data_IF_112305275173
#
_entry.id   IF_112305275173
#
_cell.length_a   1.000
_cell.length_b   1.000
_cell.length_c   1.000
_cell.angle_alpha   90.00
_cell.angle_beta   90.00
_cell.angle_gamma   90.00
#
_symmetry.space_group_name_H-M   'P 1'
#
loop_
_entity.id
_entity.type
_entity.pdbx_description
1 polymer ?
#
# COMPACT_ATOMS: atom_id res chain seq x y z
N UNK A 1 -34.59 56.14 20.31
CA UNK A 1 -33.60 55.37 20.57
C UNK A 1 -33.65 54.04 19.65
N UNK A 2 -34.00 54.20 18.66
CA UNK A 2 -34.18 53.07 17.19
C UNK A 2 -33.11 52.75 16.23
N UNK A 3 -32.46 53.98 16.16
CA UNK A 3 -31.67 53.98 15.06
C UNK A 3 -30.18 53.44 14.91
N UNK A 4 -29.62 53.65 16.43
CA UNK A 4 -28.23 53.12 17.21
C UNK A 4 -28.37 51.76 17.14
N UNK A 5 -29.09 51.20 17.31
CA UNK A 5 -29.31 49.62 17.31
C UNK A 5 -29.19 49.11 15.93
N UNK A 6 -29.67 49.66 15.19
CA UNK A 6 -29.81 49.07 13.85
C UNK A 6 -28.28 49.02 13.03
N UNK A 7 -27.39 50.28 13.39
CA UNK A 7 -26.31 50.57 12.97
C UNK A 7 -25.46 49.73 13.46
N UNK A 8 -24.96 49.44 14.98
CA UNK A 8 -24.66 48.40 15.61
C UNK A 8 -24.52 47.30 14.90
N UNK A 9 -25.95 46.38 14.32
CA UNK A 9 -26.49 45.21 13.98
C UNK A 9 -25.20 45.00 12.73
N UNK A 10 -25.64 46.20 11.87
CA UNK A 10 -24.92 45.96 10.80
C UNK A 10 -23.84 45.99 11.05
N UNK A 11 -23.19 46.56 12.06
CA UNK A 11 -21.55 46.60 11.95
C UNK A 11 -21.16 45.28 12.32
N UNK A 12 -21.86 44.92 12.88
CA UNK A 12 -21.87 43.21 13.86
C UNK A 12 -21.49 42.55 13.10
N UNK A 13 -22.60 42.51 12.22
CA UNK A 13 -22.86 41.53 10.58
C UNK A 13 -21.86 41.52 9.35
N UNK A 14 -21.22 43.00 9.40
CA UNK A 14 -19.86 42.79 8.68
C UNK A 14 -18.93 42.34 9.35
N UNK A 15 -18.28 42.83 10.60
CA UNK A 15 -16.83 41.90 10.88
C UNK A 15 -16.96 40.68 10.99
N UNK A 16 -19.08 39.95 11.25
CA UNK A 16 -19.03 38.22 11.36
C UNK A 16 -18.47 37.72 9.62
N UNK A 17 -18.62 38.45 9.27
CA UNK A 17 -18.33 38.00 7.56
C UNK A 17 -16.97 38.07 7.04
N UNK A 18 -16.35 39.01 7.33
CA UNK A 18 -15.14 39.00 7.15
C UNK A 18 -14.05 38.30 8.03
N UNK A 19 -14.78 37.46 9.59
CA UNK A 19 -13.96 36.57 10.17
C UNK A 19 -14.30 35.59 9.78
N UNK A 20 -15.58 35.00 9.10
CA UNK A 20 -16.00 33.80 8.03
C UNK A 20 -15.17 33.37 7.29
N UNK A 21 -14.70 34.86 6.20
CA UNK A 21 -13.86 34.74 5.01
C UNK A 21 -12.84 33.98 5.25
N UNK A 22 -12.22 35.12 6.37
CA UNK A 22 -10.55 34.83 6.83
C UNK A 22 -10.58 33.61 7.20
N UNK A 23 -11.09 32.50 7.98
CA UNK A 23 -11.31 31.70 8.43
C UNK A 23 -10.99 30.65 7.53
N UNK A 24 -11.89 30.55 6.26
CA UNK A 24 -12.47 29.61 5.16
C UNK A 24 -11.07 29.83 4.56
N UNK A 25 -10.56 30.97 3.98
CA UNK A 25 -8.75 31.22 3.31
C UNK A 25 -7.26 30.31 4.14
N UNK A 26 -7.82 30.72 5.60
CA UNK A 26 -6.80 29.58 6.32
C UNK A 26 -7.02 28.26 6.28
N UNK A 27 -8.43 27.96 5.99
CA UNK A 27 -8.64 26.15 6.27
C UNK A 27 -7.67 26.13 4.54
N UNK A 28 -7.86 26.51 3.94
CA UNK A 28 -7.00 26.22 2.15
C UNK A 28 -5.91 26.23 1.96
N UNK A 29 -5.22 27.12 3.12
CA UNK A 29 -3.95 27.46 3.20
C UNK A 29 -3.35 26.61 3.98
N UNK A 30 -3.93 25.98 5.19
CA UNK A 30 -3.48 24.98 5.95
C UNK A 30 -3.52 23.36 5.33
N UNK A 31 -4.68 23.31 4.78
CA UNK A 31 -4.73 22.33 3.65
C UNK A 31 -4.00 21.92 2.71
N UNK A 32 -3.24 23.26 2.27
CA UNK A 32 -2.31 23.24 0.96
C UNK A 32 -0.65 22.67 1.61
N UNK A 33 -0.90 23.12 2.88
CA UNK A 33 0.24 23.04 3.71
C UNK A 33 0.82 21.80 4.38
N UNK A 34 -0.40 20.91 4.76
CA UNK A 34 -0.61 19.51 4.62
C UNK A 34 -0.20 18.81 3.80
N UNK A 35 -0.64 19.29 2.90
CA UNK A 35 -0.45 18.47 1.27
C UNK A 35 1.32 18.02 0.89
N UNK A 36 1.87 19.79 1.02
CA UNK A 36 3.03 19.88 0.95
C UNK A 36 4.14 18.87 1.67
N UNK A 37 3.45 19.31 3.49
CA UNK A 37 4.30 18.36 3.96
C UNK A 37 4.45 16.89 4.06
N UNK A 38 3.17 15.98 3.62
CA UNK A 38 2.87 14.80 2.65
C UNK A 38 3.74 14.11 2.02
N UNK A 39 3.93 15.46 0.83
CA UNK A 39 4.98 15.37 -0.24
C UNK A 39 6.47 14.90 -0.05
N UNK A 40 6.76 16.32 1.17
CA UNK A 40 8.27 16.21 2.05
C UNK A 40 8.33 14.96 2.43
N UNK A 41 7.45 14.13 2.95
CA UNK A 41 7.45 13.02 3.97
C UNK A 41 8.06 12.21 3.13
N UNK A 42 7.10 11.92 2.13
CA UNK A 42 7.27 10.73 1.11
C UNK A 42 8.81 10.98 0.59
N UNK A 43 9.31 11.70 -0.07
CA UNK A 43 10.84 12.31 -0.50
C UNK A 43 11.61 11.67 0.38
N UNK A 44 11.40 12.18 1.71
CA UNK A 44 12.41 11.97 3.38
C UNK A 44 12.27 10.39 3.29
N UNK A 45 11.16 9.61 2.92
CA UNK A 45 11.24 8.67 3.27
C UNK A 45 12.11 7.62 2.32
N UNK A 46 11.63 7.92 0.85
CA UNK A 46 12.69 7.55 0.04
C UNK A 46 14.05 7.69 -0.15
N UNK A 47 14.70 8.75 0.94
CA UNK A 47 16.07 8.80 1.06
C UNK A 47 16.60 8.43 2.20
N UNK A 48 15.64 7.65 3.14
CA UNK A 48 16.25 7.12 4.18
C UNK A 48 16.42 5.76 3.21
N UNK A 49 15.44 4.77 3.29
CA UNK A 49 15.51 3.94 2.38
C UNK A 49 16.66 3.21 1.32
N UNK A 50 16.99 4.25 1.04
CA UNK A 50 18.16 4.61 -0.23
C UNK A 50 19.70 4.21 1.09
N UNK A 51 19.41 5.24 1.72
CA UNK A 51 20.53 5.39 2.84
C UNK A 51 21.06 3.82 3.56
N UNK A 52 19.39 3.32 4.25
CA UNK A 52 19.70 2.17 4.80
C UNK A 52 20.17 0.98 3.69
N UNK A 53 20.02 0.86 2.33
CA UNK A 53 20.33 0.15 1.26
C UNK A 53 21.77 -0.02 1.28
N UNK A 54 22.60 1.70 1.44
CA UNK A 54 23.36 1.65 1.04
C UNK A 54 25.07 1.16 1.83
N UNK A 55 23.94 1.04 3.29
CA UNK A 55 25.14 1.09 4.40
C UNK A 55 25.09 -0.27 4.67
N UNK A 56 24.22 -1.21 4.06
CA UNK A 56 24.09 -2.76 4.27
C UNK A 56 23.17 -2.73 5.87
N UNK A 57 22.88 -1.89 6.48
CA UNK A 57 22.08 -1.93 7.29
C UNK A 57 20.86 -2.28 7.48
N UNK A 58 20.22 -3.35 7.48
CA UNK A 58 18.69 -3.03 7.46
C UNK A 58 18.85 -3.45 8.73
N UNK A 59 18.05 -2.28 9.59
CA UNK A 59 17.38 -2.45 10.82
C UNK A 59 15.94 -2.49 10.65
N UNK A 60 14.99 -3.66 10.85
CA UNK A 60 14.17 -3.64 11.02
C UNK A 60 13.69 -2.71 12.46
N UNK A 61 12.85 -1.48 12.55
CA UNK A 61 12.53 -0.72 13.35
C UNK A 61 10.65 -0.77 13.55
N UNK A 62 10.63 -1.80 14.20
CA UNK A 62 9.51 -2.45 14.80
C UNK A 62 8.65 -1.57 15.23
N UNK A 63 8.63 -0.28 15.69
CA UNK A 63 8.08 1.01 16.63
C UNK A 63 8.25 2.48 15.47
N UNK A 64 8.54 2.87 14.39
CA UNK A 64 8.57 4.02 13.96
C UNK A 64 7.96 4.22 12.68
N UNK A 65 7.37 3.13 12.12
CA UNK A 65 6.57 2.90 11.06
C UNK A 65 4.77 2.94 11.07
N UNK A 66 4.54 3.84 11.44
CA UNK A 66 2.97 4.31 11.46
C UNK A 66 2.55 4.31 9.46
N UNK A 67 2.29 3.33 8.54
CA UNK A 67 2.05 3.39 7.16
C UNK A 67 0.63 4.84 7.45
N UNK A 68 0.87 6.14 6.97
CA UNK A 68 -0.12 6.76 6.47
C UNK A 68 -0.70 6.81 4.69
N UNK A 69 -1.04 5.49 5.56
CA UNK A 69 -2.03 4.81 4.04
C UNK A 69 -3.26 4.55 4.95
N UNK A 70 -3.71 5.36 5.53
CA UNK A 70 -5.03 5.41 5.61
C UNK A 70 -5.86 5.63 4.07
N UNK A 71 -5.92 4.24 3.69
CA UNK A 71 -6.53 4.06 2.65
C UNK A 71 -8.08 3.52 3.37
N UNK A 72 -8.96 4.89 3.33
CA UNK A 72 -10.35 5.09 3.67
C UNK A 72 -10.91 4.21 2.37
N UNK A 73 -11.42 3.09 3.71
CA UNK A 73 -12.37 2.28 2.72
C UNK A 73 -13.39 2.74 2.00
N UNK A 74 -13.67 3.90 1.68
CA UNK A 74 -14.87 4.73 1.22
C UNK A 74 -14.75 5.56 -0.31
N UNK A 75 -13.66 4.74 -0.90
CA UNK A 75 -13.27 4.81 -2.32
C UNK A 75 -13.08 3.61 -3.42
N UNK A 76 -14.42 2.51 -3.20
CA UNK A 76 -14.31 1.66 -3.67
C UNK A 76 -14.27 1.00 -5.34
N UNK A 77 -14.09 2.37 -6.00
CA UNK A 77 -14.52 2.53 -7.22
C UNK A 77 -12.75 1.84 -7.60
N UNK A 78 -12.45 0.51 -8.25
CA UNK A 78 -11.55 0.04 -8.97
C UNK A 78 -10.78 -1.09 -8.05
N UNK A 79 -11.27 -1.95 -6.92
CA UNK A 79 -11.13 -3.15 -6.76
C UNK A 79 -11.35 -4.46 -7.20
N UNK A 80 -10.45 -4.89 -7.57
CA UNK A 80 -10.06 -6.17 -8.15
C UNK A 80 -10.80 -7.93 -7.45
N UNK A 81 -11.86 -8.16 -6.97
CA UNK A 81 -11.95 -9.08 -5.88
C UNK A 81 -11.56 -10.64 -6.79
N UNK A 82 -11.06 -11.44 -5.96
CA UNK A 82 -10.07 -12.71 -6.81
C UNK A 82 -11.33 -13.71 -6.17
N UNK A 83 -11.63 -14.59 -7.55
CA UNK A 83 -12.63 -15.31 -7.28
C UNK A 83 -11.58 -16.65 -6.85
N UNK A 84 -12.00 -17.36 -5.96
CA UNK A 84 -11.74 -19.06 -5.90
C UNK A 84 -10.29 -19.09 -4.37
N UNK A 85 -10.32 -17.58 -3.87
CA UNK A 85 -9.63 -17.83 -2.66
C UNK A 85 -10.37 -17.39 -1.72
N UNK A 86 -9.15 -18.86 -0.85
CA UNK A 86 -10.34 -19.26 0.79
C UNK A 86 -10.56 -18.02 1.52
N UNK A 87 -9.23 -17.55 1.27
CA UNK A 87 -9.13 -16.18 2.06
C UNK A 87 -9.35 -14.65 1.01
N UNK A 88 -10.31 -14.32 1.87
CA UNK A 88 -10.70 -12.80 1.19
C UNK A 88 -9.55 -11.82 0.43
N UNK A 89 -9.16 -11.87 -0.68
CA UNK A 89 -8.42 -11.00 -1.43
C UNK A 89 -8.38 -10.12 -2.49
N UNK A 90 -8.56 -8.67 -2.50
CA UNK A 90 -8.80 -7.92 -3.03
C UNK A 90 -7.28 -6.74 -3.19
N UNK A 91 -7.23 -6.81 -5.04
CA UNK A 91 -6.20 -6.29 -5.58
C UNK A 91 -6.55 -4.35 -5.96
N UNK A 92 -5.92 -3.84 -5.40
CA UNK A 92 -5.85 -2.36 -5.14
C UNK A 92 -5.58 -2.07 -6.56
N UNK A 93 -3.87 -2.45 -6.90
CA UNK A 93 -2.93 -1.95 -8.07
C UNK A 93 -2.47 -3.52 -8.85
N UNK A 94 -2.89 -4.04 -9.43
CA UNK A 94 -1.99 -4.90 -10.54
C UNK A 94 -0.56 -4.76 -10.74
N UNK A 95 -0.32 -3.13 -10.41
CA UNK A 95 0.90 -2.81 -11.36
C UNK A 95 1.07 -2.52 -12.34
N UNK A 96 2.69 -2.75 -13.07
CA UNK A 96 3.51 -2.68 -14.53
C UNK A 96 3.67 -3.84 -14.24
N UNK A 97 4.22 -4.32 -15.65
CA UNK A 97 4.77 -5.04 -16.10
C UNK A 97 6.42 -4.73 -15.94
N UNK A 98 7.09 -5.50 -15.10
CA UNK A 98 8.76 -5.07 -15.12
C UNK A 98 9.19 -4.91 -16.95
N UNK A 99 10.53 -4.10 -16.92
CA UNK A 99 11.48 -3.97 -17.74
C UNK A 99 11.81 -5.57 -18.57
N UNK A 100 11.96 -6.07 -19.76
CA UNK A 100 12.73 -7.38 -19.67
C UNK A 100 14.19 -7.23 -19.39
N UNK A 101 14.86 -6.00 -19.13
CA UNK A 101 16.24 -5.52 -18.22
C UNK A 101 16.05 -6.21 -16.52
N UNK A 102 14.89 -5.91 -15.96
CA UNK A 102 14.61 -5.95 -14.72
C UNK A 102 14.10 -7.65 -14.15
N UNK A 103 15.32 -8.48 -14.79
CA UNK A 103 15.53 -10.16 -14.79
C UNK A 103 14.61 -10.67 -13.65
N UNK A 104 15.41 -9.79 -11.98
CA UNK A 104 14.73 -10.17 -10.70
C UNK A 104 13.08 -10.10 -10.29
N UNK A 105 12.53 -9.64 -11.06
CA UNK A 105 10.97 -9.13 -11.26
C UNK A 105 10.05 -10.80 -11.85
N UNK A 106 10.75 -11.41 -12.55
CA UNK A 106 10.45 -12.39 -12.84
C UNK A 106 10.96 -13.41 -13.42
N UNK A 107 10.74 -15.06 -13.42
CA UNK A 107 11.02 -15.86 -14.16
C UNK A 107 9.97 -16.71 -14.65
N UNK A 108 10.36 -17.86 -14.86
CA UNK A 108 9.49 -19.03 -16.04
C UNK A 108 8.42 -19.34 -14.90
N UNK A 109 7.87 -19.26 -13.48
CA UNK A 109 6.79 -19.55 -12.59
C UNK A 109 6.33 -18.47 -12.40
N UNK A 110 6.92 -17.22 -11.80
CA UNK A 110 6.17 -16.17 -11.44
C UNK A 110 6.65 -14.54 -11.89
N UNK A 111 5.45 -13.71 -12.18
CA UNK A 111 5.83 -12.24 -12.60
C UNK A 111 5.79 -11.69 -11.28
N UNK A 112 6.59 -10.59 -11.00
CA UNK A 112 6.01 -9.49 -9.83
C UNK A 112 6.26 -8.04 -10.27
N UNK A 113 4.74 -8.17 -10.37
CA UNK A 113 4.62 -6.95 -11.34
C UNK A 113 5.12 -5.62 -10.29
N UNK A 114 5.56 -4.56 -10.64
CA UNK A 114 6.21 -3.33 -10.39
C UNK A 114 5.07 -2.47 -9.66
N UNK A 115 5.19 -2.17 -8.38
CA UNK A 115 4.13 -1.00 -7.69
C UNK A 115 2.54 -2.30 -7.70
N UNK A 116 2.63 -2.98 -7.45
CA UNK A 116 2.06 -4.30 -6.82
C UNK A 116 1.62 -4.51 -5.60
N UNK A 117 -0.24 -4.10 -5.40
CA UNK A 117 -0.74 -4.07 -4.29
C UNK A 117 -2.05 -4.37 -3.98
N UNK A 118 -1.96 -5.22 -3.14
CA UNK A 118 -3.75 -5.89 -2.97
C UNK A 118 -3.77 -6.08 -1.18
N UNK A 119 -4.70 -6.07 -1.09
CA UNK A 119 -4.96 -6.79 0.97
C UNK A 119 -6.04 -8.00 1.10
N UNK A 120 -5.51 -8.72 1.70
CA UNK A 120 -5.69 -10.04 2.06
C UNK A 120 -6.21 -10.12 3.60
N UNK A 121 -7.34 -10.59 3.72
CA UNK A 121 -7.86 -10.70 5.01
C UNK A 121 -7.16 -12.51 5.37
N UNK A 122 -6.48 -12.28 6.90
CA UNK A 122 -6.00 -14.07 7.29
C UNK A 122 -5.95 -13.67 8.85
N UNK A 123 -5.41 -14.22 9.79
CA UNK A 123 -5.79 -14.23 10.69
C UNK A 123 -4.86 -13.71 11.58
N UNK A 124 -4.98 -12.72 12.72
CA UNK A 124 -3.90 -11.99 12.82
C UNK A 124 -2.91 -12.71 13.50
N UNK A 125 -1.62 -11.80 13.96
CA UNK A 125 -0.73 -12.35 14.33
C UNK A 125 -1.05 -12.58 15.99
N UNK A 126 0.43 -13.31 16.63
CA UNK A 126 0.15 -13.46 18.36
C UNK A 126 0.85 -11.93 18.75
N UNK A 127 0.48 -11.83 19.56
CA UNK A 127 0.24 -9.89 19.97
C UNK A 127 -0.34 -8.78 19.31
N UNK A 128 -0.93 -9.28 18.41
CA UNK A 128 -1.99 -8.27 18.45
C UNK A 128 -2.96 -7.34 19.55
N UNK A 129 -3.09 -6.66 19.31
CA UNK A 129 -4.63 -6.53 20.22
C UNK A 129 -5.69 -6.44 19.73
N UNK A 130 -6.81 -7.32 20.73
CA UNK A 130 -8.02 -7.62 20.43
C UNK A 130 -8.24 -9.08 19.80
N UNK A 131 -7.93 -10.25 20.74
CA UNK A 131 -8.10 -11.40 20.21
C UNK A 131 -8.24 -11.83 19.46
N UNK A 132 -8.79 -13.73 19.28
CA UNK A 132 -8.88 -14.04 17.44
C UNK A 132 -9.55 -13.96 17.00
N UNK A 133 -9.16 -13.21 15.49
CA UNK A 133 -9.97 -13.26 14.59
C UNK A 133 -9.19 -12.60 13.46
N UNK A 134 -9.65 -11.99 12.13
CA UNK A 134 -9.54 -12.07 11.06
C UNK A 134 -8.25 -10.45 11.09
N UNK A 135 -7.21 -10.18 10.77
CA UNK A 135 -6.50 -9.04 10.39
C UNK A 135 -6.43 -8.39 8.45
N UNK A 136 -6.77 -7.55 8.86
CA UNK A 136 -6.13 -7.63 7.09
C UNK A 136 -4.46 -6.65 6.86
N UNK A 137 -4.12 -7.59 6.04
CA UNK A 137 -2.92 -7.47 5.53
C UNK A 137 -2.77 -6.65 4.58
N UNK A 138 -1.42 -5.64 4.13
CA UNK A 138 -1.71 -4.91 2.69
C UNK A 138 -0.23 -5.16 2.59
N UNK A 139 -0.02 -6.02 1.04
CA UNK A 139 0.87 -6.47 0.18
C UNK A 139 1.18 -5.45 -0.59
N UNK A 140 2.49 -5.25 -0.58
CA UNK A 140 2.80 -4.73 -1.71
C UNK A 140 4.20 -4.71 -2.33
N UNK A 141 4.64 -4.74 -4.05
CA UNK A 141 5.83 -5.11 -4.54
C UNK A 141 5.97 -3.62 -4.93
N UNK A 142 7.37 -3.32 -4.14
CA UNK A 142 8.01 -2.32 -4.82
C UNK A 142 9.43 -2.47 -5.73
N UNK A 143 9.74 -1.16 -6.35
CA UNK A 143 11.02 -1.63 -7.28
C UNK A 143 11.99 -0.59 -6.68
N UNK A 144 12.71 -1.02 -6.23
CA UNK A 144 14.16 -0.80 -5.86
C UNK A 144 15.78 -0.83 -6.40
N UNK A 145 16.03 -0.22 -7.16
CA UNK A 145 17.44 -0.55 -7.83
C UNK A 145 17.35 -1.53 -8.51
N UNK A 146 16.04 -1.68 -9.60
CA UNK A 146 15.82 -2.79 -10.62
C UNK A 146 15.74 -4.11 -9.93
N UNK A 147 15.04 -4.49 -8.81
CA UNK A 147 14.84 -5.59 -7.88
C UNK A 147 13.75 -4.95 -6.82
N UNK A 148 12.54 -6.39 -7.41
CA UNK A 148 11.61 -6.25 -6.33
C UNK A 148 12.35 -6.33 -4.98
N UNK A 149 11.51 -5.40 -3.90
CA UNK A 149 11.23 -5.43 -2.49
C UNK A 149 9.72 -5.86 -2.15
N UNK A 150 9.59 -7.09 -1.56
CA UNK A 150 8.41 -7.36 -0.58
C UNK A 150 7.78 -6.08 0.67
N UNK A 151 6.69 -5.98 0.97
CA UNK A 151 6.10 -5.84 1.79
C UNK A 151 5.02 -6.39 2.52
N UNK A 152 4.87 -6.79 3.61
CA UNK A 152 3.51 -7.06 4.48
C UNK A 152 3.31 -6.37 5.30
N UNK A 153 2.01 -5.37 5.45
CA UNK A 153 1.82 -4.73 6.63
C UNK A 153 0.74 -4.34 7.35
N UNK A 154 0.27 -4.59 8.66
CA UNK A 154 -1.27 -4.61 9.03
C UNK A 154 -0.95 -3.69 10.43
N UNK A 155 -1.26 -2.21 10.40
CA UNK A 155 -1.21 -1.62 11.93
C UNK A 155 -0.02 -0.96 11.52
N UNK A 156 0.72 -1.29 12.91
CA UNK A 156 2.02 -1.13 13.27
C UNK A 156 3.04 -2.49 12.72
N UNK A 157 2.43 -3.49 12.14
CA UNK A 157 3.58 -4.50 12.22
C UNK A 157 4.08 -3.85 10.30
N UNK A 158 5.50 -4.12 9.93
CA UNK A 158 5.62 -3.76 8.43
C UNK A 158 7.16 -4.83 8.31
N UNK A 159 6.89 -5.54 7.72
CA UNK A 159 7.58 -6.21 7.30
C UNK A 159 8.54 -6.39 5.74
N UNK A 160 9.67 -6.12 5.48
CA UNK A 160 9.87 -5.80 4.32
C UNK A 160 11.30 -6.55 3.68
N UNK A 161 11.55 -7.01 2.60
CA UNK A 161 12.91 -7.23 2.26
C UNK A 161 12.35 -7.66 1.05
N UNK A 162 13.37 -9.43 0.76
CA UNK A 162 13.71 -10.30 -0.24
C UNK A 162 12.14 -11.20 0.02
N UNK A 163 11.74 -11.68 -1.01
CA UNK A 163 10.41 -12.72 -1.20
C UNK A 163 10.62 -13.73 0.11
N UNK A 164 11.54 -14.38 -0.01
CA UNK A 164 11.79 -15.65 1.12
C UNK A 164 12.13 -14.80 2.80
N UNK A 165 12.77 -14.15 2.57
CA UNK A 165 13.06 -13.61 3.95
C UNK A 165 11.84 -12.73 4.68
N UNK A 166 10.76 -12.19 3.69
CA UNK A 166 9.62 -11.38 4.26
C UNK A 166 8.92 -12.87 4.60
N UNK A 167 8.42 -13.60 3.98
CA UNK A 167 7.81 -14.74 4.03
C UNK A 167 7.99 -15.47 5.40
N UNK A 168 9.32 -15.69 5.32
CA UNK A 168 9.54 -16.34 6.49
C UNK A 168 9.57 -15.79 8.02
N UNK A 169 9.74 -14.57 7.87
CA UNK A 169 9.67 -13.50 8.78
C UNK A 169 7.64 -13.73 9.20
N UNK A 170 7.00 -13.32 8.07
CA UNK A 170 5.74 -13.48 8.66
C UNK A 170 5.06 -14.99 9.17
N UNK A 171 5.83 -15.82 8.99
CA UNK A 171 5.44 -17.03 8.61
C UNK A 171 6.08 -17.61 10.23
N UNK A 172 6.80 -16.88 10.88
CA UNK A 172 7.38 -16.74 12.47
C UNK A 172 6.56 -15.98 13.49
N UNK A 173 4.77 -15.10 12.97
CA UNK A 173 4.23 -14.22 13.44
C UNK A 173 3.23 -15.51 14.26
N UNK A 174 2.90 -16.66 13.89
CA UNK A 174 2.01 -17.60 13.96
C UNK A 174 2.73 -18.77 14.72
N UNK A 175 1.85 -19.01 15.54
CA UNK A 175 2.28 -20.65 16.52
C UNK A 175 1.86 -21.62 15.74
N UNK A 176 1.10 -21.61 14.29
CA UNK A 176 0.86 -23.25 13.91
C UNK A 176 1.18 -22.70 12.50
N UNK A 177 1.10 -23.74 11.74
CA UNK A 177 1.43 -23.73 9.99
C UNK A 177 0.63 -23.10 9.47
N UNK A 178 0.95 -21.56 8.52
CA UNK A 178 -0.03 -21.30 7.71
C UNK A 178 -0.13 -22.17 6.75
N UNK A 179 -1.05 -21.74 6.08
CA UNK A 179 -1.77 -22.88 4.70
C UNK A 179 -0.60 -22.13 3.50
N UNK A 180 -0.52 -21.04 3.43
CA UNK A 180 0.04 -20.63 2.19
C UNK A 180 1.88 -21.11 2.35
N UNK A 181 2.41 -21.79 1.12
CA UNK A 181 3.57 -22.34 0.88
C UNK A 181 4.58 -21.31 0.17
N UNK A 182 4.08 -19.69 0.12
CA UNK A 182 4.86 -19.00 -0.57
C UNK A 182 4.73 -17.77 -0.70
N UNK A 183 5.52 -16.75 -0.76
CA UNK A 183 5.04 -15.28 -0.40
C UNK A 183 4.23 -14.90 -1.56
N UNK A 184 4.30 -15.48 -2.69
CA UNK A 184 3.46 -15.49 -4.48
C UNK A 184 2.41 -16.08 -4.17
N UNK A 185 2.10 -17.09 -3.34
CA UNK A 185 0.99 -17.42 -3.03
C UNK A 185 0.18 -16.16 -2.10
N UNK A 186 0.45 -16.27 -0.97
CA UNK A 186 0.14 -15.17 0.47
C UNK A 186 -0.39 -13.50 -0.70
N UNK A 187 0.10 -13.03 -1.32
CA UNK A 187 0.08 -11.93 -2.60
C UNK A 187 -1.55 -12.46 -2.98
N UNK A 188 -1.54 -13.91 -3.65
CA UNK A 188 -2.37 -14.03 -4.81
C UNK A 188 -1.74 -14.11 -6.32
N UNK A 189 -0.69 -14.19 -6.54
CA UNK A 189 0.22 -14.09 -7.40
C UNK A 189 -0.14 -15.24 -8.38
N UNK A 190 -0.11 -16.08 -7.78
CA UNK A 190 -0.50 -17.71 -8.08
C UNK A 190 -1.83 -18.07 -8.65
N UNK A 191 -2.63 -17.36 -8.09
CA UNK A 191 -4.00 -17.03 -8.29
C UNK A 191 -4.42 -17.27 -10.00
N UNK A 192 -5.18 -18.24 -10.64
CA UNK A 192 -5.60 -18.51 -12.39
C UNK A 192 -5.67 -17.14 -12.79
N UNK A 193 -6.68 -16.32 -11.51
CA UNK A 193 -7.28 -15.09 -12.28
C UNK A 193 -6.45 -13.90 -12.23
N UNK A 194 -5.75 -14.06 -10.88
CA UNK A 194 -4.43 -12.86 -11.06
C UNK A 194 -3.49 -12.99 -12.06
N UNK A 195 -3.20 -14.09 -12.15
CA UNK A 195 -2.21 -14.68 -13.34
C UNK A 195 -2.68 -14.40 -14.88
N UNK A 196 -4.23 -14.13 -15.17
CA UNK A 196 -4.66 -13.70 -16.55
C UNK A 196 -4.31 -12.19 -16.68
N UNK A 197 -5.18 -11.81 -15.38
CA UNK A 197 -4.88 -10.30 -15.39
C UNK A 197 -3.72 -9.74 -15.65
N UNK A 198 -2.58 -10.49 -15.15
CA UNK A 198 -0.98 -9.91 -15.65
C UNK A 198 -0.87 -10.37 -17.07
N UNK A 199 -0.95 -11.26 -17.65
CA UNK A 199 -0.65 -11.92 -19.21
C UNK A 199 -1.47 -10.98 -20.11
N UNK A 200 -2.31 -10.51 -19.72
CA UNK A 200 -3.24 -9.13 -20.25
C UNK A 200 -2.70 -7.96 -20.46
N UNK A 201 -1.91 -7.68 -19.34
CA UNK A 201 -0.80 -6.24 -19.38
C UNK A 201 -0.27 -5.71 -20.64
N UNK A 202 -0.14 -4.68 -20.68
CA UNK A 202 1.32 -4.23 -21.95
C UNK A 202 2.34 -4.35 -21.26
N UNK A 203 3.02 -4.93 -22.55
CA UNK A 203 4.52 -5.20 -21.97
C UNK A 203 5.28 -6.68 -21.39
N UNK A 204 4.10 -7.53 -20.87
CA UNK A 204 4.08 -8.75 -20.90
C UNK A 204 4.64 -9.45 -21.79
N UNK A 205 4.47 -9.97 -23.38
CA UNK A 205 5.13 -10.24 -24.32
C UNK A 205 6.22 -9.96 -25.12
N UNK A 206 6.68 -8.57 -24.31
CA UNK A 206 8.29 -8.39 -24.13
C UNK A 206 9.39 -8.79 -22.81
N UNK A 207 8.48 -9.50 -22.15
CA UNK A 207 9.22 -10.22 -21.24
C UNK A 207 9.59 -11.53 -22.04
N UNK A 208 9.45 -12.00 -23.02
CA UNK A 208 9.54 -13.48 -23.86
C UNK A 208 9.60 -14.45 -23.04
N UNK A 209 8.37 -14.50 -21.98
CA UNK A 209 7.86 -15.81 -21.14
C UNK A 209 6.60 -16.87 -21.55
N UNK A 210 5.96 -15.48 -22.45
CA UNK A 210 4.35 -16.17 -22.55
C UNK A 210 4.12 -17.19 -22.33
N UNK A 211 4.53 -18.05 -24.03
CA UNK A 211 4.16 -19.64 -23.95
C UNK A 211 4.10 -20.64 -23.53
N UNK A 212 4.85 -20.53 -22.12
CA UNK A 212 4.90 -21.55 -20.84
C UNK A 212 4.84 -20.99 -19.81
N UNK A 213 4.23 -19.98 -19.55
CA UNK A 213 3.36 -19.30 -18.35
C UNK A 213 2.21 -19.80 -18.21
N UNK A 214 1.65 -19.59 -19.48
CA UNK A 214 0.20 -19.37 -19.50
C UNK A 214 -0.60 -21.11 -19.40
N UNK A 215 0.67 -22.20 -19.63
CA UNK A 215 0.01 -23.65 -20.14
C UNK A 215 0.59 -24.41 -18.61
N UNK A 216 0.96 -23.56 -17.57
CA UNK A 216 1.02 -24.39 -16.60
C UNK A 216 -0.48 -23.60 -15.31
N UNK A 217 -1.18 -22.98 -16.06
CA UNK A 217 -2.42 -22.33 -15.21
C UNK A 217 -3.60 -23.23 -15.65
#
# INVERSE_FOLDING_TARGET
MNEESGKECSKQQKRLAEALRRRDGLKEEMEKVRQDLQKLEIHRRVLLDMVRIGNGGMEIDVNRYRPIYKAEVEGAKGLIHVPGERYHLAIYNLGRIPMASMKPFYNQKNIYPIDYMCKRAYYKSRGSPGGDGYALYTCTIRNVCSKPLFEISERDLCIRGKAGEVFNAFKSLFSWEIEFGSITEFFGLNNLYVRRLISEQEGFRGLGIGDRWERKA
#
